data_IF_781062945290
#
_entry.id   IF_781062945290
#
_cell.length_a   1.000
_cell.length_b   1.000
_cell.length_c   1.000
_cell.angle_alpha   90.00
_cell.angle_beta   90.00
_cell.angle_gamma   90.00
#
_symmetry.space_group_name_H-M   'P 1'
#
loop_
_entity.id
_entity.type
_entity.pdbx_description
1 polymer ?
#
# COMPACT_ATOMS: atom_id res chain seq x y z
N UNK A 1 8.98 4.81 -1.55
CA UNK A 1 8.29 4.78 0.00
C UNK A 1 8.51 3.03 -0.10
N UNK A 2 9.41 2.83 0.90
CA UNK A 2 8.99 1.36 1.68
C UNK A 2 7.87 0.80 1.99
N UNK A 3 7.09 2.15 2.28
CA UNK A 3 5.51 1.53 2.98
C UNK A 3 4.89 0.74 3.74
N UNK A 4 5.60 -0.39 4.20
CA UNK A 4 5.47 -1.32 4.64
C UNK A 4 6.26 -1.74 5.53
N UNK A 5 6.64 -2.77 6.47
CA UNK A 5 7.42 -3.52 7.31
C UNK A 5 8.16 -4.37 6.41
N UNK A 6 7.38 -5.39 5.68
CA UNK A 6 8.02 -6.31 4.80
C UNK A 6 9.59 -5.70 4.84
N UNK A 7 9.22 -4.14 3.59
CA UNK A 7 10.48 -3.82 2.60
C UNK A 7 12.25 -3.35 3.38
N UNK A 8 10.81 -3.17 5.46
CA UNK A 8 11.97 -2.58 5.94
C UNK A 8 12.72 -3.17 7.13
N UNK A 9 12.30 -4.92 7.39
CA UNK A 9 12.29 -5.86 8.38
C UNK A 9 13.30 -5.93 8.72
N UNK A 10 14.58 -6.03 7.94
CA UNK A 10 16.25 -6.17 8.80
C UNK A 10 16.05 -5.01 9.54
N UNK A 11 15.90 -3.95 9.20
CA UNK A 11 15.94 -2.92 10.22
C UNK A 11 15.50 -2.83 11.61
N UNK A 12 14.00 -3.39 11.58
CA UNK A 12 13.56 -3.80 12.84
C UNK A 12 14.67 -4.05 14.12
N UNK A 13 15.44 -5.12 13.76
CA UNK A 13 16.55 -5.81 14.69
C UNK A 13 17.27 -4.08 15.43
N UNK A 14 17.78 -3.67 14.30
CA UNK A 14 18.78 -2.78 15.39
C UNK A 14 18.30 -1.31 15.85
N UNK A 15 16.53 -0.90 15.17
CA UNK A 15 15.92 -0.03 15.66
C UNK A 15 14.85 -0.28 16.82
N UNK A 16 14.49 -1.45 16.76
CA UNK A 16 13.56 -1.72 17.67
C UNK A 16 13.39 -2.89 18.58
N UNK A 17 13.81 -3.83 18.51
CA UNK A 17 14.38 -4.75 18.98
C UNK A 17 15.72 -5.26 19.94
N UNK A 18 16.65 -4.86 19.44
CA UNK A 18 17.75 -4.45 20.17
C UNK A 18 17.87 -3.50 21.32
N UNK A 19 16.99 -2.82 21.11
CA UNK A 19 16.78 -1.07 21.97
C UNK A 19 15.80 -1.49 22.96
N UNK A 20 15.03 -2.62 22.70
CA UNK A 20 13.80 -3.11 23.36
C UNK A 20 14.84 -3.89 24.91
N UNK A 21 15.45 -5.05 24.13
CA UNK A 21 16.24 -5.79 24.91
C UNK A 21 17.67 -5.15 26.13
N UNK A 22 17.98 -4.52 25.57
CA UNK A 22 18.94 -3.15 26.13
C UNK A 22 18.20 -2.39 27.24
N UNK A 23 17.14 -2.30 27.17
CA UNK A 23 16.32 -1.58 28.28
C UNK A 23 16.70 -2.78 29.44
N UNK A 24 16.93 -2.03 30.76
CA UNK A 24 17.29 -2.23 32.00
C UNK A 24 15.99 -3.48 32.19
N UNK A 25 15.38 -3.17 32.58
CA UNK A 25 14.01 -4.01 32.99
C UNK A 25 13.26 -4.99 31.88
N UNK A 26 14.27 -5.34 30.85
CA UNK A 26 13.97 -6.48 29.92
C UNK A 26 14.72 -7.85 30.40
N UNK A 27 13.37 -8.82 30.96
CA UNK A 27 13.83 -9.92 31.21
C UNK A 27 14.11 -10.98 29.87
N UNK A 28 15.06 -11.83 30.74
CA UNK A 28 16.07 -12.41 29.65
C UNK A 28 15.49 -13.68 29.06
N UNK A 29 14.45 -13.96 29.18
CA UNK A 29 13.39 -14.83 28.46
C UNK A 29 12.51 -13.93 27.08
N UNK A 30 12.69 -12.48 27.22
CA UNK A 30 12.21 -11.83 25.90
C UNK A 30 12.09 -12.00 24.65
N UNK A 31 13.06 -12.71 24.31
CA UNK A 31 13.13 -13.22 23.00
C UNK A 31 12.70 -14.90 22.80
N UNK A 32 12.67 -15.63 24.20
CA UNK A 32 11.63 -16.56 23.59
C UNK A 32 10.35 -16.48 23.93
N UNK A 33 9.70 -15.48 24.52
CA UNK A 33 8.71 -14.72 23.92
C UNK A 33 7.94 -14.43 23.17
N UNK A 34 9.06 -13.67 22.31
CA UNK A 34 8.79 -12.58 20.91
C UNK A 34 8.81 -13.75 19.88
N UNK A 35 9.88 -14.88 20.35
CA UNK A 35 9.66 -15.88 19.10
C UNK A 35 8.50 -16.50 19.02
N UNK A 36 8.17 -17.12 20.04
CA UNK A 36 6.61 -17.67 20.06
C UNK A 36 5.92 -17.00 19.10
N UNK A 37 5.90 -15.93 19.69
CA UNK A 37 4.91 -15.08 18.66
C UNK A 37 5.24 -14.43 17.22
N UNK A 38 6.41 -14.60 16.91
CA UNK A 38 6.92 -14.56 15.73
C UNK A 38 6.24 -15.45 15.03
N UNK A 39 6.97 -17.00 15.07
CA UNK A 39 6.13 -18.02 14.72
C UNK A 39 4.99 -18.34 14.32
N UNK A 40 4.15 -18.01 15.28
CA UNK A 40 2.28 -17.85 14.87
C UNK A 40 2.67 -16.95 13.62
N UNK A 41 3.45 -15.88 12.80
CA UNK A 41 2.92 -15.37 11.51
C UNK A 41 3.82 -16.21 10.67
N UNK A 42 4.16 -17.37 10.79
CA UNK A 42 4.97 -18.18 9.80
C UNK A 42 4.35 -18.60 8.52
N UNK A 43 4.90 -18.79 7.42
CA UNK A 43 4.19 -19.48 6.66
C UNK A 43 3.71 -20.73 6.51
N UNK A 44 4.84 -21.30 7.51
CA UNK A 44 5.11 -22.85 7.27
C UNK A 44 5.58 -22.98 9.13
N UNK A 45 4.76 -23.64 9.80
CA UNK A 45 4.58 -23.62 11.70
C UNK A 45 5.71 -24.66 11.78
N UNK A 46 6.39 -24.46 12.71
CA UNK A 46 7.20 -25.56 13.32
C UNK A 46 6.41 -26.52 14.27
N UNK A 47 7.29 -27.56 14.47
CA UNK A 47 6.92 -28.31 15.19
C UNK A 47 6.59 -27.91 17.01
N UNK A 48 5.63 -27.99 17.40
CA UNK A 48 5.48 -27.30 18.87
C UNK A 48 6.12 -27.88 19.52
N UNK A 49 6.41 -29.11 19.50
CA UNK A 49 6.77 -30.50 20.35
C UNK A 49 8.65 -30.39 20.27
N UNK A 50 9.03 -30.11 19.52
CA UNK A 50 10.49 -30.09 19.25
C UNK A 50 10.41 -29.40 18.79
N UNK A 51 10.46 -28.80 17.14
CA UNK A 51 11.41 -27.47 16.72
C UNK A 51 11.41 -26.32 17.71
N UNK A 52 9.95 -26.07 17.89
CA UNK A 52 10.13 -24.29 18.55
C UNK A 52 10.32 -25.12 20.05
N UNK A 53 10.31 -25.62 20.88
CA UNK A 53 10.02 -26.19 21.96
C UNK A 53 11.94 -25.76 22.40
N UNK A 54 12.84 -26.54 21.90
CA UNK A 54 14.09 -26.32 21.14
C UNK A 54 14.59 -24.87 20.97
N UNK A 55 13.76 -24.24 20.64
CA UNK A 55 14.36 -22.73 20.45
C UNK A 55 13.95 -22.01 21.61
N UNK A 56 12.80 -22.24 22.10
CA UNK A 56 12.05 -21.46 23.14
C UNK A 56 12.94 -21.32 24.80
N UNK A 57 13.23 -22.83 25.11
CA UNK A 57 13.65 -23.55 26.26
C UNK A 57 14.84 -22.78 26.49
N UNK A 58 15.90 -21.56 25.19
CA UNK A 58 16.92 -21.51 25.42
C UNK A 58 16.94 -20.10 24.53
N UNK A 59 17.50 -19.22 25.83
CA UNK A 59 17.15 -17.85 25.54
C UNK A 59 18.47 -17.30 24.87
N UNK A 60 19.32 -18.07 24.11
CA UNK A 60 20.55 -17.46 23.38
C UNK A 60 19.97 -17.89 21.80
N UNK A 61 19.33 -19.34 21.74
CA UNK A 61 18.74 -19.82 20.84
C UNK A 61 17.25 -18.67 19.86
N UNK A 62 16.69 -18.55 20.89
CA UNK A 62 15.42 -17.96 20.78
C UNK A 62 16.00 -16.39 20.58
N UNK A 63 16.88 -15.93 20.97
CA UNK A 63 17.88 -14.55 20.22
C UNK A 63 18.13 -14.65 18.76
N UNK A 64 18.61 -15.64 19.06
CA UNK A 64 19.59 -15.83 17.50
C UNK A 64 18.38 -16.32 15.94
N UNK A 65 17.52 -16.95 16.71
CA UNK A 65 16.53 -17.58 15.58
C UNK A 65 15.76 -16.07 15.29
N UNK A 66 15.08 -15.28 16.05
CA UNK A 66 14.48 -14.37 16.35
C UNK A 66 15.32 -12.95 15.51
N UNK A 67 16.59 -13.19 15.19
CA UNK A 67 17.20 -11.91 14.64
C UNK A 67 17.70 -12.95 13.40
N UNK A 68 17.60 -14.15 13.22
CA UNK A 68 17.71 -14.53 11.63
C UNK A 68 16.72 -14.58 10.81
N UNK A 69 15.18 -14.22 11.90
CA UNK A 69 14.53 -15.05 10.73
C UNK A 69 13.85 -13.58 9.55
N UNK A 70 13.96 -14.49 8.49
CA UNK A 70 13.74 -13.57 7.15
C UNK A 70 12.19 -13.19 7.03
N UNK A 71 12.33 -12.46 6.12
CA UNK A 71 10.69 -11.79 5.82
C UNK A 71 9.64 -12.63 5.11
N UNK A 72 10.26 -13.47 3.93
CA UNK A 72 9.81 -14.49 3.39
C UNK A 72 9.44 -15.99 4.03
N UNK A 73 9.87 -15.62 5.49
CA UNK A 73 9.00 -16.90 6.44
C UNK A 73 7.99 -16.06 7.02
N UNK A 74 7.66 -14.91 6.86
CA UNK A 74 6.31 -14.31 7.85
C UNK A 74 5.09 -14.48 6.54
N UNK A 75 3.75 -14.73 6.66
CA UNK A 75 2.84 -14.81 6.09
C UNK A 75 2.86 -13.29 5.63
N UNK A 76 3.45 -12.84 5.20
CA UNK A 76 3.36 -11.50 4.40
C UNK A 76 3.18 -10.40 5.78
N UNK A 77 2.59 -8.98 4.93
CA UNK A 77 2.71 -8.02 5.39
C UNK A 77 1.60 -7.92 6.75
N UNK A 78 0.60 -8.59 6.37
CA UNK A 78 -0.58 -8.83 7.65
C UNK A 78 0.15 -9.95 8.38
N UNK A 79 1.22 -10.65 8.42
CA UNK A 79 1.60 -11.56 9.73
C UNK A 79 2.24 -10.75 10.35
N UNK A 80 3.22 -10.15 10.05
CA UNK A 80 4.04 -8.66 10.29
C UNK A 80 3.45 -8.01 11.53
N UNK A 81 2.10 -6.96 10.71
CA UNK A 81 1.57 -6.66 11.66
C UNK A 81 0.45 -7.12 12.55
N UNK A 82 0.21 -8.38 12.71
CA UNK A 82 -0.36 -8.95 13.45
C UNK A 82 0.78 -9.60 14.58
N UNK A 83 1.79 -9.89 13.88
CA UNK A 83 2.88 -10.30 14.93
C UNK A 83 3.07 -8.87 15.80
N UNK A 84 3.49 -7.63 15.47
CA UNK A 84 3.67 -6.47 16.04
C UNK A 84 2.82 -6.48 17.49
N UNK A 85 1.07 -6.73 17.12
CA UNK A 85 0.52 -6.55 17.88
C UNK A 85 0.64 -7.35 19.01
N UNK A 86 0.94 -9.35 18.57
CA UNK A 86 0.73 -10.04 19.57
C UNK A 86 2.54 -10.05 20.91
N UNK A 87 3.32 -9.29 19.76
CA UNK A 87 4.48 -8.86 20.40
C UNK A 87 3.76 -7.35 21.87
N UNK A 88 3.08 -6.87 21.60
CA UNK A 88 2.55 -6.09 22.99
C UNK A 88 1.88 -6.73 23.59
N UNK A 89 1.35 -7.47 23.57
CA UNK A 89 0.36 -8.78 24.24
C UNK A 89 1.06 -9.35 25.22
N UNK A 90 2.22 -10.44 24.61
CA UNK A 90 3.49 -10.83 24.88
C UNK A 90 4.36 -10.34 26.19
N UNK A 91 4.57 -8.98 26.13
CA UNK A 91 4.89 -7.58 27.01
C UNK A 91 4.56 -6.89 28.16
N UNK A 92 2.82 -7.53 27.94
CA UNK A 92 1.47 -7.24 28.88
C UNK A 92 1.67 -8.49 29.54
N UNK A 93 1.84 -9.58 29.40
CA UNK A 93 1.92 -10.85 30.08
C UNK A 93 3.04 -11.06 30.63
N UNK A 94 4.48 -10.73 30.58
CA UNK A 94 5.72 -10.55 30.86
C UNK A 94 5.87 -9.26 32.49
N UNK A 95 4.68 -8.34 32.76
CA UNK A 95 4.60 -7.96 33.22
C UNK A 95 5.46 -6.65 33.98
N UNK A 96 5.68 -5.76 32.85
CA UNK A 96 6.75 -5.08 32.90
C UNK A 96 6.51 -3.36 32.08
N UNK A 97 6.02 -2.76 32.65
CA UNK A 97 4.99 -1.42 32.54
C UNK A 97 5.94 -0.69 31.08
N UNK A 98 7.18 -0.64 32.20
CA UNK A 98 7.83 0.20 31.28
C UNK A 98 8.59 0.07 29.66
N UNK A 99 8.86 -1.44 29.70
CA UNK A 99 8.86 -1.99 28.44
C UNK A 99 7.98 -1.54 27.70
N UNK A 100 6.83 -2.08 27.95
CA UNK A 100 5.19 -1.78 27.10
C UNK A 100 5.27 -0.42 26.45
N UNK A 101 5.76 0.38 27.50
CA UNK A 101 5.43 1.52 26.79
C UNK A 101 6.75 2.20 25.96
N UNK A 102 8.13 1.62 26.41
CA UNK A 102 8.87 1.48 25.34
C UNK A 102 9.13 1.16 23.84
N UNK A 103 8.36 -0.23 24.34
CA UNK A 103 7.93 -0.85 22.78
C UNK A 103 7.21 0.00 21.65
N UNK A 104 6.07 0.62 22.62
CA UNK A 104 5.29 1.58 21.81
C UNK A 104 5.78 2.49 21.16
N UNK A 105 6.66 3.58 21.64
CA UNK A 105 7.92 4.73 21.36
C UNK A 105 8.16 4.38 20.14
N UNK A 106 8.80 3.01 20.35
CA UNK A 106 10.08 2.33 19.08
C UNK A 106 9.53 2.33 18.00
N UNK A 107 8.43 1.16 18.23
CA UNK A 107 7.59 1.22 16.97
C UNK A 107 6.79 2.47 16.20
N UNK A 108 6.50 3.43 16.96
CA UNK A 108 6.12 4.45 16.81
C UNK A 108 7.08 5.67 16.07
N UNK A 109 8.42 5.50 16.48
CA UNK A 109 9.29 6.04 15.92
C UNK A 109 9.67 5.28 14.44
N UNK A 110 9.69 4.33 14.47
CA UNK A 110 10.11 3.46 13.30
C UNK A 110 9.03 3.72 12.18
N UNK A 111 7.99 3.41 12.10
CA UNK A 111 6.98 3.78 11.56
C UNK A 111 7.09 5.37 10.87
N UNK A 112 6.94 6.74 12.19
CA UNK A 112 7.76 7.60 11.34
C UNK A 112 8.76 8.01 10.39
N UNK A 113 9.87 7.29 10.90
CA UNK A 113 11.58 7.04 10.31
C UNK A 113 11.28 6.40 8.74
N UNK A 114 10.11 5.86 8.60
CA UNK A 114 10.36 5.16 7.45
C UNK A 114 9.23 5.40 6.60
N UNK A 115 8.34 6.23 7.08
CA UNK A 115 7.11 6.33 6.48
C UNK A 115 6.19 5.73 5.96
N UNK A 116 6.06 4.30 7.18
CA UNK A 116 5.28 3.41 6.79
C UNK A 116 3.69 3.91 7.04
N UNK A 117 3.06 3.01 6.29
CA UNK A 117 1.18 3.15 5.94
C UNK A 117 0.76 2.86 7.08
N UNK A 118 1.32 3.08 8.50
CA UNK A 118 0.01 2.53 9.51
C UNK A 118 0.19 3.83 10.44
N UNK A 119 -0.65 3.87 11.00
CA UNK A 119 -0.73 5.28 12.13
C UNK A 119 -0.97 3.82 13.36
N UNK A 120 0.08 3.81 14.27
CA UNK A 120 0.33 3.15 16.13
C UNK A 120 -1.04 4.12 17.06
N UNK A 121 -2.01 3.09 17.79
CA UNK A 121 -2.74 3.30 18.47
C UNK A 121 -2.52 2.76 19.43
N UNK A 122 -3.31 3.43 20.84
CA UNK A 122 -3.03 2.78 21.82
C UNK A 122 -4.41 1.48 22.36
N UNK A 123 -4.07 0.46 22.79
CA UNK A 123 -3.28 -0.34 23.59
C UNK A 123 -2.22 -0.05 22.60
N UNK A 124 -1.87 -1.52 21.50
CA UNK A 124 -0.71 -1.34 20.68
C UNK A 124 -1.83 -1.69 19.42
N UNK A 125 -2.25 -1.22 18.58
CA UNK A 125 -2.81 -1.58 16.97
C UNK A 125 -2.81 -0.34 16.22
N UNK A 126 -2.06 -1.11 15.09
CA UNK A 126 -1.94 -0.53 13.38
C UNK A 126 -2.77 -0.35 12.35
N UNK A 127 -3.08 0.77 12.24
CA UNK A 127 -4.41 0.99 11.32
C UNK A 127 -3.31 1.70 10.10
N UNK A 128 -4.35 1.06 9.19
CA UNK A 128 -3.53 1.57 7.72
C UNK A 128 -3.86 3.15 7.66
N UNK A 129 -3.50 3.96 7.24
CA UNK A 129 -3.96 5.67 6.87
C UNK A 129 -4.61 5.11 5.78
N UNK A 130 -5.22 6.47 5.42
CA UNK A 130 -5.54 6.76 3.88
C UNK A 130 -4.56 6.48 2.76
N UNK A 131 -3.56 8.09 3.25
CA UNK A 131 -2.55 7.85 2.11
C UNK A 131 -1.70 6.57 1.92
N UNK A 132 -1.71 5.86 2.84
CA UNK A 132 -0.64 4.16 2.79
C UNK A 132 -1.48 3.46 1.93
N UNK A 133 -2.74 3.91 1.80
CA UNK A 133 -3.94 2.72 0.72
C UNK A 133 -3.61 3.31 0.08
N UNK A 134 -3.94 4.41 -0.54
CA UNK A 134 -3.75 5.02 -1.73
C UNK A 134 -1.63 4.69 -2.49
N UNK A 135 -0.91 4.79 -1.61
CA UNK A 135 0.20 4.57 -1.74
C UNK A 135 0.70 2.94 -2.68
N UNK A 136 -0.09 2.14 -1.96
CA UNK A 136 -0.07 0.74 -2.45
C UNK A 136 -0.92 0.40 -3.45
N UNK A 137 -2.22 1.25 -3.45
CA UNK A 137 -2.66 1.11 -4.79
C UNK A 137 -1.90 1.65 -6.06
N UNK A 138 -1.18 2.20 -6.17
CA UNK A 138 -0.48 3.02 -6.98
C UNK A 138 0.83 1.84 -7.40
N UNK A 139 1.22 1.34 -6.26
CA UNK A 139 2.64 0.24 -5.78
C UNK A 139 1.58 -1.27 -6.74
N UNK A 140 0.42 -1.49 -6.63
CA UNK A 140 -0.06 -2.68 -7.25
C UNK A 140 -0.05 -2.25 -8.46
N UNK A 141 -0.80 -1.15 -9.07
CA UNK A 141 -1.18 -0.75 -10.71
C UNK A 141 0.33 -0.38 -11.34
N UNK A 142 1.35 -0.24 -10.47
CA UNK A 142 2.70 0.00 -11.18
C UNK A 142 3.02 -1.81 -11.81
N UNK A 143 3.08 -2.51 -10.36
CA UNK A 143 3.72 -4.21 -10.98
C UNK A 143 2.46 -4.73 -11.27
N UNK A 144 0.80 -4.37 -11.38
CA UNK A 144 0.41 -4.80 -12.26
C UNK A 144 0.87 -4.43 -14.33
N UNK A 145 0.75 -3.41 -14.08
CA UNK A 145 0.54 -2.74 -15.29
C UNK A 145 1.89 -3.38 -16.10
N UNK A 146 2.98 -3.56 -15.16
CA UNK A 146 4.39 -4.40 -15.84
C UNK A 146 4.16 -5.59 -16.68
N UNK A 147 3.41 -6.59 -16.24
CA UNK A 147 2.78 -7.71 -16.78
C UNK A 147 2.67 -7.48 -17.98
N UNK A 148 2.12 -6.37 -18.95
CA UNK A 148 1.76 -6.45 -20.24
C UNK A 148 2.55 -4.91 -20.84
N UNK A 149 3.18 -5.45 -21.68
CA UNK A 149 3.77 -4.05 -23.02
C UNK A 149 2.68 -2.84 -22.94
N UNK A 150 1.61 -2.96 -23.17
CA UNK A 150 0.75 -2.05 -23.78
C UNK A 150 -0.02 -1.03 -21.96
N UNK A 151 0.10 -1.94 -21.02
CA UNK A 151 -0.24 -0.94 -19.68
C UNK A 151 0.82 -0.31 -19.40
N UNK A 152 1.97 -1.03 -19.35
CA UNK A 152 3.49 -0.60 -18.76
C UNK A 152 3.78 0.54 -19.49
N UNK A 153 3.99 0.79 -20.98
CA UNK A 153 3.62 2.29 -21.58
C UNK A 153 2.95 3.22 -21.12
N UNK A 154 1.55 2.85 -21.16
CA UNK A 154 0.76 3.72 -20.49
C UNK A 154 0.90 4.35 -18.87
N UNK A 155 1.18 3.38 -18.23
CA UNK A 155 1.62 3.90 -16.89
C UNK A 155 2.87 4.70 -16.75
N UNK A 156 3.97 4.36 -17.62
CA UNK A 156 4.96 5.31 -18.10
C UNK A 156 4.64 6.57 -18.68
N UNK A 157 4.10 6.65 -19.10
CA UNK A 157 3.68 7.75 -19.93
C UNK A 157 2.99 8.52 -19.09
N UNK A 158 2.22 8.23 -17.96
CA UNK A 158 1.54 8.72 -16.90
C UNK A 158 2.89 9.38 -15.84
N UNK A 159 3.31 8.22 -15.51
CA UNK A 159 4.44 8.68 -14.63
C UNK A 159 5.37 10.01 -14.93
N UNK A 160 5.48 9.98 -16.32
CA UNK A 160 6.57 10.81 -16.67
C UNK A 160 6.19 12.07 -17.04
N UNK A 161 4.68 12.32 -17.26
CA UNK A 161 4.08 13.68 -17.05
C UNK A 161 3.48 14.16 -15.77
N UNK A 162 4.01 13.13 -14.89
CA UNK A 162 3.58 13.94 -13.67
C UNK A 162 5.08 14.62 -13.12
N UNK A 163 6.27 13.95 -13.74
CA UNK A 163 8.15 14.34 -13.63
C UNK A 163 7.54 15.69 -14.12
N UNK A 164 7.10 15.67 -15.12
CA UNK A 164 7.68 16.53 -16.43
C UNK A 164 7.19 18.29 -15.11
N UNK A 165 6.20 18.09 -14.93
CA UNK A 165 4.98 19.16 -14.03
C UNK A 165 6.18 19.77 -12.61
N UNK A 166 7.51 19.12 -12.44
CA UNK A 166 8.58 19.61 -11.71
C UNK A 166 9.18 20.45 -12.33
N UNK A 167 9.28 20.80 -13.81
CA UNK A 167 10.12 21.79 -14.68
C UNK A 167 9.33 22.95 -15.10
N UNK A 168 7.54 22.76 -14.53
CA UNK A 168 6.92 23.79 -14.52
C UNK A 168 5.37 23.40 -15.07
N UNK A 169 4.38 24.19 -14.30
CA UNK A 169 3.13 23.67 -14.36
C UNK A 169 2.45 24.36 -15.17
N UNK A 170 2.77 24.30 -16.52
CA UNK A 170 1.49 25.46 -17.30
C UNK A 170 0.38 24.19 -17.84
N UNK A 171 -0.23 24.96 -18.03
CA UNK A 171 -1.95 24.64 -18.48
C UNK A 171 -1.70 22.97 -19.23
N UNK A 172 -0.76 23.50 -20.34
CA UNK A 172 -0.92 22.79 -21.72
C UNK A 172 -0.05 21.32 -20.98
N UNK A 173 0.78 21.56 -19.79
CA UNK A 173 1.23 19.94 -19.04
C UNK A 173 0.90 19.55 -18.25
N UNK A 174 -0.37 20.05 -17.33
CA UNK A 174 -1.27 20.02 -16.65
C UNK A 174 -2.11 18.77 -17.72
N UNK A 175 -2.55 19.55 -18.80
CA UNK A 175 -3.72 18.33 -19.73
C UNK A 175 -3.53 17.51 -19.85
N UNK A 176 -1.93 17.37 -20.17
CA UNK A 176 -1.22 16.06 -20.99
C UNK A 176 -1.60 15.16 -19.76
N UNK A 177 -1.17 15.59 -18.83
CA UNK A 177 -0.84 14.80 -17.07
C UNK A 177 -2.35 14.04 -17.36
N UNK A 178 -3.12 14.70 -17.06
CA UNK A 178 -4.95 14.83 -17.11
C UNK A 178 -4.98 13.78 -18.17
N UNK A 179 -4.45 13.29 -19.38
CA UNK A 179 -4.87 13.48 -20.41
C UNK A 179 -4.30 11.21 -20.45
N UNK A 180 -3.01 11.81 -20.12
CA UNK A 180 -2.43 10.11 -19.87
C UNK A 180 -2.81 9.54 -18.63
N UNK A 181 -3.61 10.16 -17.70
CA UNK A 181 -3.91 9.28 -16.42
C UNK A 181 -5.47 8.76 -17.13
N UNK A 182 -5.83 9.25 -17.96
CA UNK A 182 -7.19 9.06 -18.87
C UNK A 182 -6.97 7.75 -19.75
N UNK A 183 -5.93 7.98 -20.54
CA UNK A 183 -5.01 7.08 -21.16
C UNK A 183 -5.11 5.59 -20.68
N UNK A 184 -4.60 6.13 -19.91
CA UNK A 184 -3.67 4.68 -18.48
C UNK A 184 -4.89 3.76 -18.16
N UNK A 185 -6.43 4.12 -17.40
CA UNK A 185 -7.78 4.12 -16.96
C UNK A 185 -8.02 3.24 -17.98
N UNK A 186 -8.40 4.02 -19.85
CA UNK A 186 -8.58 3.16 -20.89
C UNK A 186 -8.06 1.81 -21.26
N UNK A 187 -7.16 2.13 -20.83
CA UNK A 187 -6.34 0.81 -21.19
C UNK A 187 -6.48 -0.12 -20.42
N UNK A 188 -6.35 0.48 -18.71
CA UNK A 188 -6.55 -1.32 -17.93
C UNK A 188 -7.93 -1.13 -18.06
N UNK A 189 -9.47 -0.52 -18.56
CA UNK A 189 -10.82 -1.07 -18.40
C UNK A 189 -10.89 -1.58 -19.67
N UNK A 190 -9.64 -1.67 -21.10
CA UNK A 190 -9.60 -2.61 -22.71
C UNK A 190 -9.38 -4.41 -21.98
N UNK A 191 -8.09 -4.04 -20.69
CA UNK A 191 -8.30 -5.51 -20.28
C UNK A 191 -9.61 -6.17 -19.81
N UNK A 192 -10.25 -5.70 -19.17
CA UNK A 192 -11.79 -6.58 -18.32
C UNK A 192 -12.40 -7.21 -19.43
N UNK A 193 -12.21 -8.33 -19.06
CA UNK A 193 -13.46 -9.64 -19.51
C UNK A 193 -14.11 -9.30 -20.53
N UNK A 194 -14.89 -9.39 -21.89
CA UNK A 194 -15.85 -9.00 -21.97
C UNK A 194 -15.89 -7.78 -22.39
N UNK A 195 -14.73 -7.20 -22.53
CA UNK A 195 -14.77 -5.49 -23.32
C UNK A 195 -14.52 -5.20 -24.05
N UNK A 196 -15.54 -4.96 -25.26
CA UNK A 196 -14.95 -4.55 -26.87
C UNK A 196 -15.08 -3.20 -26.88
N UNK A 197 -15.83 -2.38 -26.31
CA UNK A 197 -15.50 -0.89 -27.04
C UNK A 197 -14.31 -0.27 -26.94
N UNK A 198 -14.42 0.73 -27.78
CA UNK A 198 -12.86 1.70 -27.89
C UNK A 198 -12.76 2.51 -27.26
N UNK A 199 -13.71 3.20 -26.15
CA UNK A 199 -13.37 4.12 -25.21
C UNK A 199 -13.76 4.21 -24.08
N UNK A 200 -13.07 4.50 -23.11
CA UNK A 200 -13.40 4.38 -21.61
C UNK A 200 -14.56 4.41 -21.37
N UNK A 201 -15.86 5.49 -21.64
CA UNK A 201 -17.03 5.60 -21.17
C UNK A 201 -17.96 4.76 -22.16
N UNK A 202 -17.72 4.53 -22.75
CA UNK A 202 -18.16 2.98 -23.29
C UNK A 202 -17.90 1.11 -22.28
N UNK A 203 -16.62 1.71 -22.66
CA UNK A 203 -16.09 0.16 -21.95
C UNK A 203 -16.80 -0.02 -20.34
N UNK A 204 -17.06 1.29 -19.84
CA UNK A 204 -17.92 1.73 -18.80
C UNK A 204 -19.20 0.85 -18.56
N UNK A 205 -19.80 0.87 -19.68
CA UNK A 205 -21.08 0.18 -20.00
C UNK A 205 -20.45 -1.21 -19.85
N UNK A 206 -19.74 -2.03 -19.99
CA UNK A 206 -19.46 -3.56 -20.30
C UNK A 206 -18.77 -3.79 -19.12
N UNK A 207 -18.37 -3.24 -18.59
CA UNK A 207 -17.36 -3.49 -17.08
C UNK A 207 -18.38 -3.40 -16.12
N UNK A 208 -18.81 -4.74 -15.17
CA UNK A 208 -19.48 -5.19 -13.67
C UNK A 208 -19.68 -5.36 -12.56
N UNK A 209 -18.27 -4.85 -11.98
CA UNK A 209 -17.53 -4.22 -11.28
C UNK A 209 -18.04 -3.59 -10.54
N UNK A 210 -18.87 -2.24 -11.21
CA UNK A 210 -19.47 -1.32 -10.22
C UNK A 210 -20.79 -1.68 -9.06
N UNK A 211 -20.47 -1.01 -8.13
CA UNK A 211 -21.40 -0.97 -7.03
C UNK A 211 -22.57 -0.71 -7.10
N UNK A 212 -22.58 0.80 -7.99
CA UNK A 212 -24.55 1.45 -8.12
C UNK A 212 -23.99 2.26 -9.56
N UNK A 213 -25.10 2.63 -10.42
CA UNK A 213 -24.88 2.91 -11.48
C UNK A 213 -24.54 4.40 -11.47
N UNK A 214 -24.79 4.99 -10.38
CA UNK A 214 -24.51 6.60 -10.26
C UNK A 214 -22.53 6.34 -10.50
N UNK A 215 -22.55 5.65 -10.02
CA UNK A 215 -20.90 5.46 -9.64
C UNK A 215 -20.14 5.37 -11.42
N UNK A 216 -20.70 4.24 -11.70
CA UNK A 216 -20.17 3.97 -13.26
C UNK A 216 -20.49 5.67 -14.14
N UNK A 217 -21.95 5.49 -14.18
CA UNK A 217 -22.00 7.51 -14.70
C UNK A 217 -21.49 8.71 -14.28
N UNK A 218 -20.21 8.63 -13.11
CA UNK A 218 -19.73 9.55 -12.56
C UNK A 218 -18.42 9.36 -13.20
N UNK A 219 -18.21 8.11 -13.52
CA UNK A 219 -17.00 7.54 -14.01
C UNK A 219 -17.13 8.32 -15.40
N UNK A 220 -17.85 8.16 -16.33
CA UNK A 220 -18.21 8.27 -17.95
C UNK A 220 -18.34 9.89 -17.85
N UNK A 221 -18.97 10.46 -17.13
CA UNK A 221 -19.04 12.01 -16.93
C UNK A 221 -17.57 12.63 -16.74
N UNK A 222 -17.00 12.13 -15.73
CA UNK A 222 -15.63 12.55 -15.69
C UNK A 222 -14.55 12.15 -16.95
N UNK A 223 -14.62 10.89 -17.65
CA UNK A 223 -14.25 10.50 -18.58
C UNK A 223 -15.04 12.61 -20.10
N UNK A 224 -15.80 12.38 -20.14
CA UNK A 224 -16.30 13.24 -20.39
C UNK A 224 -15.86 14.58 -20.83
N UNK A 225 -15.26 14.92 -19.75
CA UNK A 225 -14.54 16.37 -19.17
C UNK A 225 -13.10 16.52 -19.51
N UNK A 226 -12.34 14.89 -19.87
CA UNK A 226 -11.25 14.51 -20.66
C UNK A 226 -11.31 15.01 -22.15
N UNK A 227 -12.91 14.76 -22.85
CA UNK A 227 -12.91 14.81 -23.94
C UNK A 227 -13.67 16.45 -24.04
N UNK A 228 -14.53 16.66 -23.75
CA UNK A 228 -14.97 18.32 -23.87
C UNK A 228 -14.33 19.63 -23.69
N UNK A 229 -13.13 19.17 -22.74
CA UNK A 229 -12.17 20.58 -22.35
C UNK A 229 -11.32 20.11 -23.37
N UNK A 230 -11.02 21.80 -23.71
CA UNK A 230 -9.96 22.36 -24.97
C UNK A 230 -8.71 21.76 -24.81
N UNK A 231 -8.02 20.82 -25.55
CA UNK A 231 -6.81 20.65 -25.22
C UNK A 231 -6.39 19.01 -23.93
N UNK A 232 -7.38 19.31 -24.18
CA UNK A 232 -7.20 17.67 -22.96
C UNK A 232 -6.41 16.24 -23.85
N UNK A 233 -7.73 15.68 -24.47
CA UNK A 233 -7.76 14.61 -25.18
C UNK A 233 -7.82 14.94 -26.86
N UNK A 234 -8.33 16.31 -27.30
CA UNK A 234 -8.58 16.62 -28.53
C UNK A 234 -9.10 17.81 -28.83
N UNK A 235 -9.54 18.31 -29.86
CA UNK A 235 -9.48 20.20 -30.00
C UNK A 235 -10.83 20.50 -28.55
N UNK A 236 -11.33 19.51 -28.22
CA UNK A 236 -12.69 19.93 -27.21
C UNK A 236 -13.74 21.09 -27.71
N UNK A 237 -14.51 21.46 -27.03
CA UNK A 237 -15.08 22.81 -27.23
C UNK A 237 -15.01 23.90 -26.20
N UNK A 238 -15.04 24.72 -26.93
CA UNK A 238 -14.42 26.07 -25.98
C UNK A 238 -15.18 26.29 -25.01
N UNK A 239 -16.37 26.71 -25.80
CA UNK A 239 -17.52 27.13 -24.92
C UNK A 239 -17.98 26.01 -23.69
N UNK A 240 -17.53 24.88 -23.32
CA UNK A 240 -17.65 23.93 -22.05
C UNK A 240 -16.19 24.80 -20.85
N UNK A 241 -15.42 25.48 -21.49
CA UNK A 241 -14.67 25.94 -20.28
C UNK A 241 -14.92 26.60 -19.53
N UNK A 242 -15.52 26.74 -17.91
CA UNK A 242 -15.48 27.30 -17.39
C UNK A 242 -14.26 28.33 -16.66
N UNK A 243 -12.92 28.21 -17.02
CA UNK A 243 -11.63 28.72 -16.52
C UNK A 243 -10.74 27.92 -17.26
N UNK A 244 -9.20 28.52 -16.79
CA UNK A 244 -8.42 27.26 -17.24
C UNK A 244 -8.17 26.41 -16.67
N UNK A 245 -7.38 25.41 -16.98
CA UNK A 245 -6.92 24.32 -16.02
C UNK A 245 -5.66 24.99 -14.81
N UNK A 246 -5.46 24.14 -13.59
CA UNK A 246 -4.62 25.06 -12.28
C UNK A 246 -4.02 23.29 -11.72
N UNK A 247 -3.52 23.78 -10.78
CA UNK A 247 -2.64 22.31 -10.34
C UNK A 247 -3.70 21.52 -9.34
N UNK A 248 -4.71 22.64 -8.83
CA UNK A 248 -5.91 21.87 -8.14
C UNK A 248 -6.74 21.08 -8.69
N UNK A 249 -6.86 21.12 -9.68
CA UNK A 249 -7.76 19.91 -11.05
C UNK A 249 -6.58 19.14 -11.20
N UNK A 250 -5.12 19.38 -11.63
CA UNK A 250 -4.52 17.60 -11.72
C UNK A 250 -4.81 16.77 -10.31
N UNK A 251 -4.66 17.72 -9.14
CA UNK A 251 -4.34 16.73 -8.49
C UNK A 251 -6.19 16.23 -7.78
N UNK A 252 -7.01 16.92 -7.96
CA UNK A 252 -8.45 16.44 -7.41
C UNK A 252 -8.92 15.24 -8.63
N UNK A 253 -8.68 15.48 -10.10
CA UNK A 253 -8.49 15.00 -11.15
C UNK A 253 -7.88 13.25 -10.73
N UNK A 254 -6.50 13.60 -10.03
CA UNK A 254 -5.31 12.43 -9.95
C UNK A 254 -6.09 11.36 -8.72
N UNK A 255 -6.77 11.97 -8.11
CA UNK A 255 -7.55 11.31 -6.73
C UNK A 255 -8.89 10.46 -7.38
N UNK A 256 -9.37 11.46 -8.01
CA UNK A 256 -10.54 10.78 -8.89
C UNK A 256 -10.86 9.50 -9.27
N UNK A 257 -9.71 9.81 -10.49
CA UNK A 257 -9.43 8.73 -11.51
C UNK A 257 -8.92 7.20 -10.68
N UNK A 258 -7.55 7.49 -10.24
CA UNK A 258 -6.71 6.46 -9.02
C UNK A 258 -7.58 6.17 -8.24
N UNK A 259 -9.03 6.39 -7.61
CA UNK A 259 -10.25 6.07 -6.63
C UNK A 259 -10.57 5.18 -7.81
N UNK A 260 -11.32 5.29 -8.91
CA UNK A 260 -11.79 4.25 -9.75
C UNK A 260 -11.07 3.01 -10.58
N UNK A 261 -9.82 3.12 -10.24
CA UNK A 261 -8.56 1.87 -10.39
C UNK A 261 -9.46 0.53 -10.24
N UNK A 262 -9.56 0.65 -9.09
CA UNK A 262 -10.52 -0.28 -8.58
C UNK A 262 -11.78 -1.18 -8.87
N UNK A 263 -12.27 -0.30 -9.75
CA UNK A 263 -13.35 -0.92 -10.05
C UNK A 263 -12.61 -1.15 -11.91
N UNK A 264 -12.10 -0.78 -12.59
CA UNK A 264 -11.59 -1.07 -13.99
C UNK A 264 -10.56 -2.38 -13.82
N UNK A 265 -10.26 -2.89 -12.92
CA UNK A 265 -9.04 -4.19 -12.97
C UNK A 265 -9.71 -4.97 -11.79
N UNK A 266 -9.45 -6.41 -12.42
CA UNK A 266 -9.68 -7.39 -11.81
C UNK A 266 -8.39 -8.03 -10.98
N UNK A 267 -7.27 -7.48 -11.41
CA UNK A 267 -6.10 -7.35 -10.97
C UNK A 267 -5.30 -7.13 -10.15
N UNK A 268 -6.76 -6.01 -9.73
CA UNK A 268 -6.68 -5.61 -8.19
C UNK A 268 -7.19 -5.79 -6.85
N UNK A 269 -6.56 -6.40 -5.89
CA UNK A 269 -7.76 -6.92 -4.23
C UNK A 269 -7.53 -5.71 -3.78
N UNK A 270 -8.42 -5.37 -3.56
CA UNK A 270 -9.06 -4.31 -2.51
C UNK A 270 -8.37 -4.60 -0.95
N UNK A 271 -8.98 -6.19 -0.92
CA UNK A 271 -8.30 -6.70 1.01
C UNK A 271 -7.10 -6.20 0.68
N UNK A 272 -6.16 -6.69 -0.13
CA UNK A 272 -4.99 -6.65 0.02
C UNK A 272 -4.21 -5.42 0.02
N UNK A 273 -4.52 -4.44 -0.58
CA UNK A 273 -4.28 -3.01 -0.98
C UNK A 273 -4.53 -2.18 0.67
N UNK A 274 -6.25 -2.73 1.16
CA UNK A 274 -6.20 -1.93 2.49
C UNK A 274 -5.08 -2.75 3.38
N UNK A 275 -5.13 -4.43 3.52
CA UNK A 275 -4.65 -4.92 4.77
C UNK A 275 -3.01 -4.39 4.23
N UNK A 276 -1.98 -4.33 3.10
CA UNK A 276 -0.76 -4.28 2.89
C UNK A 276 -0.49 -5.84 2.31
N UNK A 277 -0.60 -6.56 1.71
CA UNK A 277 -0.11 -8.18 1.73
C UNK A 277 0.00 -8.09 0.22
N UNK A 278 1.03 -8.78 -0.13
CA UNK A 278 1.01 -9.73 -1.54
C UNK A 278 0.84 -11.11 -1.03
N UNK A 279 0.42 -11.62 -2.31
CA UNK A 279 0.43 -13.17 -2.30
C UNK A 279 1.93 -13.56 -2.16
#
# INVERSE_FOLDING_TARGET
MKGEFSGVWSEMWRKVWKKLSDHRDAPDDLFCELYRELERSFVTRLDPATELANIIDDQEQARIAFRSTKVFKVDGEAGIVKFLERAHEALEELGYPQLIDRYFELVADFIQTYSLRYELRRPFTLHPTLPGVFAKLFNDLRTTTQQDAALNMAMHEFEESVRDLRNGQSSARIKTCIHKQMNLLEVIAGQCPGVTAGSLGAMCDQVDTWPHATIREAMKKLYGFGSDYPGIRHGGNPASALRDIEMRDMVAVSVLLAGFAPYLSDRLDPSKIYAGGDA
#
